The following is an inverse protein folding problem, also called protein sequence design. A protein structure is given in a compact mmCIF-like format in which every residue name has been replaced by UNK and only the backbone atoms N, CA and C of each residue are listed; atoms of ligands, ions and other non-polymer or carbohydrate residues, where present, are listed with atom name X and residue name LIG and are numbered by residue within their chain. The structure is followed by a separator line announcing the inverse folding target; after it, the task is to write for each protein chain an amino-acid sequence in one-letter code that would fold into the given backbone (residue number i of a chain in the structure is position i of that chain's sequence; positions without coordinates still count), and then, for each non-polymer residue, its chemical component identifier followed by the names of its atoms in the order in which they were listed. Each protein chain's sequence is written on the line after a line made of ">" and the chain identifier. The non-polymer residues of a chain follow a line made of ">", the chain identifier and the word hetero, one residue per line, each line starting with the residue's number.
data_IF_586913784746
#
_entry.id   IF_586913784746
#
_cell.length_a   1.000
_cell.length_b   1.000
_cell.length_c   1.000
_cell.angle_alpha   90.00
_cell.angle_beta   90.00
_cell.angle_gamma   90.00
#
_symmetry.space_group_name_H-M   'P 1'
#
loop_
_entity.id
_entity.type
_entity.pdbx_description
1 polymer ?
#
# COMPACT_ATOMS: atom_id res chain seq x y z
N UNK A 1 -2.43 -30.45 -13.36
CA UNK A 1 -2.82 -31.11 -12.24
C UNK A 1 -4.44 -30.60 -11.51
N UNK A 2 -4.70 -31.21 -10.98
CA UNK A 2 -6.14 -30.21 -10.40
C UNK A 2 -5.36 -29.37 -8.99
N UNK A 3 -6.00 -28.27 -9.24
CA UNK A 3 -5.42 -27.35 -8.43
C UNK A 3 -6.07 -27.29 -7.00
N UNK A 4 -5.41 -28.14 -5.46
CA UNK A 4 -5.47 -28.00 -4.58
C UNK A 4 -5.81 -26.48 -3.77
N UNK A 5 -6.56 -26.73 -2.27
CA UNK A 5 -7.08 -25.33 -1.67
C UNK A 5 -6.34 -25.80 -0.62
N UNK A 6 -5.08 -24.87 -0.16
CA UNK A 6 -4.64 -24.67 1.23
C UNK A 6 -5.61 -23.78 1.71
N UNK A 7 -5.52 -23.90 3.67
CA UNK A 7 -5.78 -22.79 4.42
C UNK A 7 -5.14 -22.64 5.77
N UNK A 8 -4.90 -21.56 6.12
CA UNK A 8 -4.68 -21.07 7.29
C UNK A 8 -5.12 -20.39 8.18
N UNK A 9 -5.14 -20.81 9.44
CA UNK A 9 -5.91 -20.02 10.57
C UNK A 9 -5.08 -19.02 11.27
N UNK A 10 -5.82 -17.54 11.23
CA UNK A 10 -4.82 -16.66 12.04
C UNK A 10 -5.12 -16.74 13.35
N UNK A 11 -4.09 -15.60 14.45
CA UNK A 11 -4.23 -15.47 15.65
C UNK A 11 -6.17 -15.30 16.11
N UNK A 12 -7.07 -14.73 15.08
CA UNK A 12 -8.19 -14.08 15.34
C UNK A 12 -9.42 -14.89 14.74
N UNK A 13 -9.04 -16.29 14.80
CA UNK A 13 -9.70 -17.26 13.56
C UNK A 13 -10.21 -16.92 12.25
N UNK A 14 -9.84 -16.06 11.46
CA UNK A 14 -10.12 -15.78 10.05
C UNK A 14 -9.10 -16.58 9.24
N UNK A 15 -9.99 -17.32 8.01
CA UNK A 15 -9.26 -18.34 7.51
C UNK A 15 -8.29 -17.92 6.35
N UNK A 16 -7.29 -18.01 6.12
CA UNK A 16 -6.81 -17.50 4.71
C UNK A 16 -6.44 -18.77 3.54
N UNK A 17 -6.81 -18.32 2.08
CA UNK A 17 -6.91 -19.43 1.60
C UNK A 17 -5.82 -19.17 -0.03
N UNK A 18 -5.55 -20.74 -0.30
CA UNK A 18 -4.40 -20.32 -1.68
C UNK A 18 -4.72 -22.00 -2.49
N UNK A 19 -5.73 -21.25 -3.66
CA UNK A 19 -5.77 -22.39 -4.60
C UNK A 19 -4.77 -22.35 -5.56
N UNK A 20 -3.75 -23.45 -5.60
CA UNK A 20 -2.70 -23.55 -6.64
C UNK A 20 -2.34 -25.32 -6.65
N UNK A 21 -1.26 -25.68 -7.68
CA UNK A 21 -1.15 -26.72 -8.20
C UNK A 21 0.66 -27.47 -7.00
N UNK A 22 0.97 -26.72 -6.37
CA UNK A 22 2.36 -26.44 -5.45
C UNK A 22 1.79 -26.77 -4.25
N UNK A 23 2.37 -27.36 -3.58
CA UNK A 23 2.32 -28.02 -2.29
C UNK A 23 2.80 -27.02 -0.91
N UNK A 24 1.98 -26.45 -0.16
CA UNK A 24 2.14 -25.67 0.98
C UNK A 24 2.07 -26.44 1.79
N UNK A 25 2.95 -25.73 3.13
CA UNK A 25 2.77 -26.68 4.26
C UNK A 25 3.06 -25.29 5.74
N UNK A 26 3.18 -24.65 5.32
CA UNK A 26 3.33 -23.21 5.97
C UNK A 26 2.70 -21.47 5.15
N UNK A 27 2.19 -20.74 6.17
CA UNK A 27 2.04 -19.47 5.75
C UNK A 27 2.83 -18.32 6.90
N UNK A 28 3.16 -17.26 6.09
CA UNK A 28 3.53 -16.62 7.13
C UNK A 28 2.51 -15.11 6.93
N UNK A 29 1.92 -14.81 8.36
CA UNK A 29 1.12 -14.27 8.85
C UNK A 29 1.07 -13.00 8.96
N UNK A 30 1.17 -11.75 8.98
CA UNK A 30 1.50 -10.16 9.24
C UNK A 30 0.43 -9.32 9.77
N UNK A 31 1.47 -8.50 10.85
CA UNK A 31 0.06 -7.98 11.64
C UNK A 31 1.12 -6.25 11.34
N UNK A 32 0.08 -5.23 10.46
CA UNK A 32 0.78 -3.84 10.73
C UNK A 32 0.97 -3.34 11.61
N UNK A 33 2.32 -2.62 11.71
CA UNK A 33 2.64 -1.72 12.96
C UNK A 33 1.40 -0.31 12.91
N UNK A 34 0.73 -0.03 13.55
CA UNK A 34 0.51 1.70 13.59
C UNK A 34 1.44 2.46 13.99
N UNK A 35 2.38 2.06 14.87
CA UNK A 35 2.96 3.38 15.22
C UNK A 35 4.26 3.33 14.33
N UNK A 36 4.56 2.22 13.65
CA UNK A 36 5.83 2.52 12.11
C UNK A 36 4.79 3.35 11.22
N UNK A 37 3.44 3.18 10.93
CA UNK A 37 3.03 3.61 9.23
C UNK A 37 2.45 5.25 10.26
N UNK A 38 2.32 5.61 11.65
CA UNK A 38 2.04 7.32 12.51
C UNK A 38 3.58 8.03 12.02
N UNK A 39 4.49 7.16 12.30
CA UNK A 39 5.91 7.83 12.48
C UNK A 39 6.09 7.97 11.06
N UNK A 40 6.03 7.55 9.54
CA UNK A 40 5.61 7.64 8.35
C UNK A 40 5.14 8.18 7.77
N UNK A 41 3.66 7.84 8.22
CA UNK A 41 3.15 9.32 7.62
C UNK A 41 3.17 10.80 8.37
N UNK A 42 3.73 10.76 9.35
CA UNK A 42 4.00 12.16 9.93
C UNK A 42 5.60 12.32 9.56
N UNK A 43 6.29 12.02 8.99
CA UNK A 43 7.47 12.81 8.53
C UNK A 43 7.01 13.97 7.34
N UNK A 44 8.29 15.15 7.10
CA UNK A 44 7.78 16.30 5.97
C UNK A 44 8.74 15.01 4.81
N UNK A 45 7.66 15.41 3.98
CA UNK A 45 8.83 14.45 2.68
C UNK A 45 8.77 15.29 1.29
N UNK A 46 9.92 15.54 1.40
CA UNK A 46 10.40 16.61 0.08
C UNK A 46 9.68 16.56 -0.78
N UNK A 47 9.45 15.44 -1.48
CA UNK A 47 8.70 14.60 -2.56
C UNK A 47 7.12 15.33 -2.90
N UNK A 48 6.95 15.22 -1.65
CA UNK A 48 5.36 15.96 -1.74
C UNK A 48 5.64 17.76 -2.31
N UNK A 49 6.81 18.65 -1.70
CA UNK A 49 6.67 19.86 -2.58
C UNK A 49 7.04 19.66 -3.70
N UNK A 50 7.93 18.66 -4.20
CA UNK A 50 8.11 18.68 -5.76
C UNK A 50 6.75 18.54 -6.05
N UNK A 51 6.33 17.06 -6.20
CA UNK A 51 4.77 17.27 -6.65
C UNK A 51 3.85 18.43 -6.38
N UNK A 52 3.59 19.03 -5.37
CA UNK A 52 3.11 20.10 -5.70
C UNK A 52 3.55 21.35 -6.86
N UNK A 53 5.07 21.41 -6.36
CA UNK A 53 5.46 22.16 -7.82
C UNK A 53 4.86 21.66 -9.15
N UNK A 54 5.25 20.44 -9.64
CA UNK A 54 4.89 19.72 -10.53
C UNK A 54 3.50 19.91 -10.93
N UNK A 55 2.13 19.49 -9.75
CA UNK A 55 1.55 20.19 -10.27
C UNK A 55 0.56 21.30 -10.30
N UNK A 56 1.54 22.49 -9.80
CA UNK A 56 1.03 23.83 -10.30
C UNK A 56 1.16 24.21 -11.74
N UNK A 57 2.76 23.58 -11.90
CA UNK A 57 3.04 23.78 -13.59
C UNK A 57 1.93 23.11 -14.48
N UNK A 58 1.76 21.83 -13.92
CA UNK A 58 0.70 21.25 -14.97
C UNK A 58 -0.74 21.91 -14.98
N UNK A 59 -1.03 22.41 -13.91
CA UNK A 59 -2.43 23.38 -13.38
C UNK A 59 -2.35 24.70 -14.77
N UNK A 60 -1.35 25.48 -14.79
CA UNK A 60 -0.64 26.70 -15.24
C UNK A 60 -0.56 26.58 -16.65
N UNK A 61 0.36 25.39 -17.15
CA UNK A 61 1.01 25.30 -18.19
C UNK A 61 -0.05 24.00 -19.79
N UNK A 62 -0.70 23.55 -18.41
CA UNK A 62 -1.13 22.21 -19.12
C UNK A 62 0.15 21.33 -19.19
N UNK A 63 -0.60 20.45 -20.22
CA UNK A 63 0.87 19.51 -21.34
C UNK A 63 1.60 20.28 -22.36
N UNK A 64 2.28 20.93 -21.88
CA UNK A 64 3.00 21.63 -23.28
C UNK A 64 4.05 21.00 -24.39
N UNK A 65 3.57 21.11 -25.52
CA UNK A 65 3.75 20.40 -26.88
C UNK A 65 2.78 19.88 -27.89
N UNK A 66 2.96 19.67 -28.56
CA UNK A 66 2.27 18.63 -30.01
C UNK A 66 2.03 17.55 -29.40
N UNK A 67 1.30 17.25 -28.51
CA UNK A 67 1.41 16.03 -27.65
C UNK A 67 -0.35 16.25 -27.41
N UNK A 68 -1.52 14.54 -27.87
CA UNK A 68 -0.99 13.90 -27.19
C UNK A 68 0.55 12.63 -27.50
N UNK A 69 1.19 12.17 -26.45
CA UNK A 69 2.06 11.61 -26.32
C UNK A 69 2.43 10.00 -26.57
N UNK A 70 0.82 9.24 -26.19
CA UNK A 70 0.82 8.36 -26.52
C UNK A 70 -0.88 7.96 -27.13
N UNK A 71 -0.63 6.99 -27.39
CA UNK A 71 -1.56 6.96 -28.77
C UNK A 71 -3.64 6.75 -28.37
N UNK A 72 -3.55 6.35 -26.68
CA UNK A 72 -4.38 6.16 -26.39
C UNK A 72 -4.91 7.50 -25.49
N UNK A 73 -4.04 8.75 -25.57
CA UNK A 73 -4.16 10.37 -24.85
C UNK A 73 -5.32 11.16 -25.47
N UNK A 74 -6.33 11.27 -25.39
CA UNK A 74 -7.34 12.13 -25.96
C UNK A 74 -7.36 13.53 -25.55
N UNK A 75 -8.15 14.30 -26.14
CA UNK A 75 -8.32 15.56 -25.66
C UNK A 75 -8.98 15.53 -24.04
N UNK A 76 -9.83 14.85 -24.33
CA UNK A 76 -10.73 14.71 -22.96
C UNK A 76 -9.97 14.23 -21.78
N UNK A 77 -9.27 13.16 -22.11
CA UNK A 77 -8.06 12.76 -20.89
C UNK A 77 -7.32 13.88 -20.69
N UNK A 78 -6.82 14.57 -21.69
CA UNK A 78 -5.85 15.22 -21.18
C UNK A 78 -6.16 16.57 -20.15
N UNK A 79 -7.50 17.04 -20.80
CA UNK A 79 -8.20 18.25 -19.89
C UNK A 79 -8.76 17.48 -18.48
N UNK A 80 -8.88 16.09 -18.37
CA UNK A 80 -9.54 15.54 -17.12
C UNK A 80 -8.02 15.35 -15.97
N UNK A 81 -6.90 15.06 -16.62
CA UNK A 81 -5.53 15.35 -16.46
C UNK A 81 -5.31 16.89 -15.57
N UNK A 82 -5.57 17.42 -16.52
CA UNK A 82 -5.44 19.30 -16.14
C UNK A 82 -6.49 19.64 -14.96
N UNK A 83 -7.36 19.32 -15.10
CA UNK A 83 -8.23 19.30 -14.04
C UNK A 83 -7.63 18.12 -12.65
N UNK A 84 -7.31 16.72 -12.91
CA UNK A 84 -6.56 16.56 -11.34
C UNK A 84 -5.15 17.67 -11.14
N UNK A 85 -4.59 18.34 -11.78
CA UNK A 85 -3.60 18.67 -11.18
C UNK A 85 -4.03 20.21 -11.01
N UNK A 86 -5.01 20.66 -10.98
CA UNK A 86 -5.84 21.89 -10.48
C UNK A 86 -5.99 21.81 -9.27
N UNK A 87 -6.91 20.17 -9.20
CA UNK A 87 -7.69 20.11 -7.77
C UNK A 87 -6.72 19.41 -6.95
N UNK A 88 -5.00 19.25 -7.33
CA UNK A 88 -4.08 18.85 -6.29
C UNK A 88 -3.50 20.13 -5.75
N UNK A 89 -3.08 21.17 -7.10
CA UNK A 89 -2.54 22.39 -6.63
C UNK A 89 -2.93 23.67 -5.52
N UNK A 90 -4.31 23.65 -5.97
CA UNK A 90 -5.11 24.79 -5.53
C UNK A 90 -5.31 24.64 -3.83
N UNK A 91 -5.64 23.58 -2.99
CA UNK A 91 -5.78 23.40 -1.73
C UNK A 91 -4.65 24.22 -0.70
N UNK A 92 -3.55 24.90 -1.47
CA UNK A 92 -1.90 24.95 -0.91
C UNK A 92 -1.69 25.98 -1.65
N UNK A 93 -1.13 27.27 -0.97
CA UNK A 93 -0.44 28.45 -1.52
C UNK A 93 1.26 28.75 -1.64
N UNK A 94 1.93 27.97 -1.02
CA UNK A 94 3.24 27.24 -1.31
C UNK A 94 3.99 25.89 -0.72
N UNK A 95 4.59 25.62 -1.04
CA UNK A 95 5.48 24.42 -0.70
C UNK A 95 5.03 23.51 0.72
N UNK A 96 5.59 24.88 1.46
CA UNK A 96 5.40 24.18 3.26
C UNK A 96 3.98 24.12 3.43
N UNK A 97 3.17 24.40 3.19
CA UNK A 97 1.79 24.30 3.07
C UNK A 97 1.32 22.64 2.69
N UNK A 98 1.78 22.88 1.35
CA UNK A 98 1.54 21.37 0.74
C UNK A 98 2.40 20.54 1.44
N UNK A 99 3.52 20.63 2.09
CA UNK A 99 4.07 19.68 2.75
C UNK A 99 2.98 19.16 4.01
N UNK A 100 3.14 20.32 4.52
CA UNK A 100 2.07 19.90 6.09
C UNK A 100 0.16 19.83 5.99
N UNK A 101 0.16 19.82 4.55
CA UNK A 101 -1.21 19.79 4.52
C UNK A 101 -1.75 17.52 3.99
N UNK A 102 -0.14 17.68 3.34
CA UNK A 102 -0.03 16.22 2.65
C UNK A 102 0.22 15.37 4.15
N UNK A 103 1.00 15.59 5.13
CA UNK A 103 1.38 15.17 5.94
C UNK A 103 0.08 14.88 6.90
N UNK A 104 -0.15 15.79 7.23
CA UNK A 104 -1.95 16.09 8.11
C UNK A 104 -2.72 14.75 7.01
N UNK A 105 -3.31 14.85 5.88
CA UNK A 105 -3.71 13.81 5.24
C UNK A 105 -3.39 12.71 5.58
N UNK A 106 -2.11 12.35 5.20
CA UNK A 106 -1.54 11.17 5.96
C UNK A 106 -1.59 10.31 7.18
N UNK A 107 -1.19 11.65 7.84
CA UNK A 107 -1.69 10.81 9.28
C UNK A 107 -3.20 10.56 9.76
N UNK A 108 -4.37 11.53 9.30
CA UNK A 108 -5.69 11.16 9.40
C UNK A 108 -5.95 10.00 8.52
N UNK A 109 -5.07 9.55 7.40
CA UNK A 109 -5.81 7.95 6.81
C UNK A 109 -5.11 7.17 7.55
N UNK A 110 -3.90 7.17 7.79
CA UNK A 110 -3.60 6.06 9.37
C UNK A 110 -4.41 6.35 10.63
N UNK A 111 -4.62 7.19 11.22
CA UNK A 111 -5.89 7.18 12.33
C UNK A 111 -7.56 6.53 12.21
N UNK A 112 -7.77 6.40 10.53
CA UNK A 112 -8.74 6.68 10.03
C UNK A 112 -8.61 4.72 9.86
N UNK A 113 -7.60 4.21 9.54
CA UNK A 113 -7.01 2.95 9.56
C UNK A 113 -7.38 1.98 10.72
N UNK A 114 -6.87 2.75 12.12
CA UNK A 114 -6.85 2.02 13.11
C UNK A 114 -8.33 2.17 13.55
N UNK A 115 -8.99 3.62 13.56
CA UNK A 115 -10.51 3.20 13.80
C UNK A 115 -11.12 2.25 12.96
N UNK A 116 -11.11 2.08 11.83
CA UNK A 116 -11.23 0.22 10.77
C UNK A 116 -10.83 -0.70 11.38
N UNK A 117 -9.81 -0.81 12.37
CA UNK A 117 -9.52 -2.10 12.84
C UNK A 117 -8.32 -2.55 12.21
N UNK A 118 -7.88 -2.06 11.08
CA UNK A 118 -7.02 -2.61 10.17
C UNK A 118 -5.79 -3.16 10.85
N UNK A 119 -5.16 -2.58 12.05
CA UNK A 119 -3.94 -2.81 12.77
C UNK A 119 -3.95 -3.94 13.68
N UNK A 120 -5.38 -4.59 13.86
CA UNK A 120 -6.08 -5.62 14.64
C UNK A 120 -5.94 -7.22 13.91
N UNK A 121 -6.21 -6.79 12.15
CA UNK A 121 -6.10 -7.93 11.09
C UNK A 121 -4.87 -8.23 10.97
N UNK A 122 -5.22 -9.99 10.29
CA UNK A 122 -3.37 -10.25 10.08
C UNK A 122 -3.85 -10.70 8.58
N UNK A 123 -3.07 -10.11 7.75
CA UNK A 123 -2.59 -10.36 6.50
C UNK A 123 -1.83 -11.91 6.04
N UNK A 124 -2.02 -11.94 4.80
CA UNK A 124 -0.85 -13.52 4.77
C UNK A 124 0.25 -12.89 3.69
N UNK A 125 1.62 -12.30 4.22
CA UNK A 125 2.70 -12.44 3.55
C UNK A 125 2.81 -13.48 2.25
N UNK A 126 2.65 -14.67 2.12
CA UNK A 126 3.08 -15.64 1.44
C UNK A 126 2.68 -17.22 2.23
N UNK A 127 1.99 -17.92 1.31
CA UNK A 127 2.25 -19.72 1.49
C UNK A 127 3.98 -20.07 1.02
N UNK A 128 4.16 -21.53 1.81
CA UNK A 128 5.20 -21.85 1.83
C UNK A 128 5.49 -23.33 2.18
N UNK A 129 6.59 -23.73 0.46
CA UNK A 129 6.28 -25.22 0.86
C UNK A 129 7.01 -25.56 2.02
N UNK A 130 8.07 -25.50 2.46
CA UNK A 130 9.28 -25.43 3.23
C UNK A 130 8.88 -24.52 4.68
N UNK A 131 9.61 -25.03 5.86
CA UNK A 131 9.47 -24.29 7.23
C UNK A 131 10.68 -23.25 6.89
N UNK A 132 12.13 -23.63 6.38
CA UNK A 132 13.02 -23.11 6.26
C UNK A 132 12.95 -21.08 5.43
N UNK A 133 12.42 -21.27 3.95
CA UNK A 133 11.13 -20.84 2.85
C UNK A 133 10.60 -19.77 4.12
N UNK A 134 10.01 -20.54 4.85
CA UNK A 134 8.59 -19.55 5.95
C UNK A 134 9.52 -18.37 6.91
N UNK A 135 10.49 -19.51 7.06
CA UNK A 135 11.63 -18.89 8.17
C UNK A 135 12.17 -17.69 7.55
N UNK A 136 13.17 -17.50 6.40
CA UNK A 136 13.40 -16.74 5.61
C UNK A 136 12.62 -15.36 5.42
N UNK A 137 11.19 -15.88 5.00
CA UNK A 137 10.51 -14.72 5.16
C UNK A 137 9.80 -14.10 6.04
N UNK A 138 9.68 -14.50 7.06
CA UNK A 138 9.50 -14.13 8.42
C UNK A 138 10.89 -13.16 8.93
N UNK A 139 12.25 -14.05 8.86
CA UNK A 139 12.91 -12.56 9.25
C UNK A 139 13.05 -11.69 8.10
N UNK A 140 12.68 -11.96 7.00
CA UNK A 140 12.79 -10.49 5.81
C UNK A 140 11.78 -9.21 6.43
N UNK A 141 10.71 -9.89 6.97
CA UNK A 141 9.68 -9.24 7.60
C UNK A 141 9.94 -8.81 8.78
N UNK A 142 10.46 -9.28 9.98
CA UNK A 142 10.86 -8.68 11.04
C UNK A 142 11.49 -7.24 10.96
N UNK A 143 11.64 -6.10 11.93
CA UNK A 143 11.87 -5.27 12.13
C UNK A 143 11.77 -4.06 10.95
N UNK A 144 10.86 -4.67 10.23
CA UNK A 144 10.51 -3.32 9.13
C UNK A 144 9.10 -2.98 9.66
N UNK A 145 7.89 -2.72 9.14
CA UNK A 145 6.60 -2.30 8.77
C UNK A 145 5.26 -2.88 10.13
N UNK A 146 5.83 -3.95 10.39
CA UNK A 146 4.95 -5.03 10.89
C UNK A 146 4.91 -5.43 12.45
N UNK A 147 4.37 -5.61 12.83
CA UNK A 147 4.44 -5.31 14.13
C UNK A 147 4.39 -6.76 15.43
N UNK A 148 4.14 -7.50 13.51
CA UNK A 148 4.01 -8.71 14.16
C UNK A 148 4.02 -9.89 13.02
N UNK A 149 4.62 -10.82 13.18
CA UNK A 149 5.53 -12.02 12.07
C UNK A 149 5.29 -13.09 12.52
N UNK A 150 4.07 -14.13 12.37
CA UNK A 150 4.18 -15.61 12.65
C UNK A 150 4.22 -16.67 11.75
N UNK A 151 5.28 -17.58 11.87
CA UNK A 151 4.76 -19.02 11.38
C UNK A 151 3.34 -19.73 11.47
N UNK A 152 2.37 -20.00 10.27
CA UNK A 152 0.97 -20.62 10.85
C UNK A 152 1.51 -22.06 9.94
N UNK A 153 1.14 -23.16 10.43
CA UNK A 153 1.15 -24.28 9.58
C UNK A 153 -0.39 -23.95 8.33
N UNK A 154 0.03 -25.07 7.25
CA UNK A 154 -1.35 -24.89 6.04
C UNK A 154 -1.45 -26.37 5.86
N UNK A 155 -3.25 -26.45 5.99
CA UNK A 155 -3.32 -27.53 5.67
C UNK A 155 -4.35 -28.02 4.09
N UNK A 156 -4.37 -28.76 4.33
CA UNK A 156 -5.47 -29.03 2.51
C UNK A 156 -6.38 -28.74 3.36
N UNK A 157 -7.55 -27.85 2.57
CA UNK A 157 -9.00 -27.93 2.36
C UNK A 157 -9.52 -29.30 2.17
N UNK A 158 -10.32 -29.96 2.97
CA UNK A 158 -10.94 -31.23 2.71
C UNK A 158 -11.91 -31.00 1.31
#
# INVERSE_FOLDING_TARGET
>A
MAKKTYIVTDPNGVQHTRKTDRVYTHAVAVRASYEFDLAQADCDWAIDGDNWKFAVKMARDGFTGDAPKYSWETPEYLESEKARYVSSATPYSSVEEAIAGRRARRVAGVEKQKAEGYYDKFGILGFNGRLDLAQKAAAAAQGGRWAEVLILEATLKG
#
